data_IF_405245010021
#
_entry.id   IF_405245010021
#
_cell.length_a   1.000
_cell.length_b   1.000
_cell.length_c   1.000
_cell.angle_alpha   90.00
_cell.angle_beta   90.00
_cell.angle_gamma   90.00
#
_symmetry.space_group_name_H-M   'P 1'
#
loop_
_entity.id
_entity.type
_entity.pdbx_description
1 polymer ?
#
# COMPACT_ATOMS: atom_id res chain seq x y z
N UNK A 1 -52.46 -33.31 16.25
CA UNK A 1 -51.68 -33.68 15.57
C UNK A 1 -50.98 -32.65 14.91
N UNK A 2 -49.44 -32.68 15.78
CA UNK A 2 -48.60 -31.96 16.16
C UNK A 2 -47.61 -32.42 15.09
N UNK A 3 -47.54 -31.20 14.02
CA UNK A 3 -46.38 -31.58 13.15
C UNK A 3 -45.16 -30.76 13.60
N UNK A 4 -44.08 -31.61 13.89
CA UNK A 4 -42.94 -30.65 14.27
C UNK A 4 -41.38 -32.07 13.89
N UNK A 5 -41.42 -31.79 12.53
CA UNK A 5 -39.86 -32.08 12.30
C UNK A 5 -39.19 -32.10 12.84
N UNK A 6 -38.36 -33.26 13.23
CA UNK A 6 -37.39 -33.61 14.10
C UNK A 6 -36.08 -33.47 13.35
N UNK A 7 -35.19 -32.65 14.07
CA UNK A 7 -33.85 -32.24 13.02
C UNK A 7 -33.01 -33.44 13.37
N UNK A 8 -32.07 -33.53 12.02
CA UNK A 8 -31.41 -34.54 11.74
C UNK A 8 -30.09 -34.26 12.63
N UNK A 9 -29.67 -35.17 13.56
CA UNK A 9 -28.47 -34.91 14.58
C UNK A 9 -27.57 -35.98 13.11
N UNK A 10 -26.43 -35.07 12.74
CA UNK A 10 -25.28 -35.24 12.32
C UNK A 10 -24.17 -35.66 12.99
N UNK A 11 -24.72 -37.16 13.00
CA UNK A 11 -23.39 -38.56 13.83
C UNK A 11 -22.10 -38.33 13.35
N UNK A 12 -21.80 -37.03 13.70
CA UNK A 12 -19.91 -36.81 13.36
C UNK A 12 -19.75 -37.68 14.77
N UNK A 13 -18.56 -38.89 13.93
CA UNK A 13 -17.64 -39.38 14.88
C UNK A 13 -16.96 -38.38 15.77
N UNK A 14 -17.00 -38.21 17.56
CA UNK A 14 -16.40 -37.41 17.82
C UNK A 14 -14.42 -38.10 17.91
N UNK A 15 -13.78 -38.21 16.74
CA UNK A 15 -12.36 -37.63 16.94
C UNK A 15 -12.33 -36.24 16.84
N UNK A 16 -11.24 -36.13 18.21
CA UNK A 16 -11.05 -34.82 18.57
C UNK A 16 -10.61 -33.62 17.40
N UNK A 17 -11.65 -32.96 17.61
CA UNK A 17 -11.75 -31.57 16.42
C UNK A 17 -10.46 -30.89 16.97
N UNK A 18 -9.52 -31.07 16.03
CA UNK A 18 -8.12 -30.60 16.25
C UNK A 18 -8.45 -28.97 15.84
N UNK A 19 -8.48 -28.45 17.06
CA UNK A 19 -8.90 -26.79 17.08
C UNK A 19 -7.69 -26.14 16.52
N UNK A 20 -8.29 -25.59 15.38
CA UNK A 20 -6.89 -24.42 14.25
C UNK A 20 -6.90 -23.28 15.37
N UNK A 21 -5.78 -23.10 15.87
CA UNK A 21 -5.16 -22.12 16.37
C UNK A 21 -4.00 -21.20 15.53
N UNK A 22 -4.54 -19.88 16.02
CA UNK A 22 -3.11 -19.22 15.36
C UNK A 22 -1.92 -18.73 16.28
N UNK A 23 -1.23 -18.58 15.89
CA UNK A 23 0.08 -17.91 16.76
C UNK A 23 -0.11 -16.72 17.82
N UNK A 24 0.42 -17.23 18.83
CA UNK A 24 0.31 -15.72 20.23
C UNK A 24 1.01 -14.36 19.47
N UNK A 25 -0.02 -14.04 19.84
CA UNK A 25 0.63 -12.87 19.58
C UNK A 25 0.14 -12.11 17.48
N UNK A 26 -0.99 -13.39 16.87
CA UNK A 26 -1.03 -13.03 15.95
C UNK A 26 -2.39 -11.36 15.38
N UNK A 27 -1.65 -11.11 14.19
CA UNK A 27 -1.97 -9.56 14.02
C UNK A 27 -3.40 -9.96 12.87
N UNK A 28 -4.86 -9.52 13.81
CA UNK A 28 -5.78 -9.30 13.09
C UNK A 28 -6.63 -8.16 12.83
N UNK A 29 -6.58 -7.48 11.48
CA UNK A 29 -6.58 -6.11 11.24
C UNK A 29 -7.32 -5.85 9.80
N UNK A 30 -7.65 -4.68 10.15
CA UNK A 30 -8.58 -3.90 8.70
C UNK A 30 -7.76 -2.98 8.25
N UNK A 31 -7.41 -2.59 6.76
CA UNK A 31 -6.76 -1.66 6.01
C UNK A 31 -7.58 -1.08 5.49
N UNK A 32 -6.81 0.19 5.07
CA UNK A 32 -7.34 1.74 4.63
C UNK A 32 -5.97 2.15 3.91
N UNK A 33 -6.32 3.13 3.03
CA UNK A 33 -5.71 4.28 2.13
C UNK A 33 -6.48 5.70 2.51
N UNK A 34 -5.29 6.87 2.64
CA UNK A 34 -5.66 8.32 3.01
C UNK A 34 -6.50 8.46 1.61
N UNK A 35 -6.19 8.54 0.83
CA UNK A 35 -7.14 8.83 -0.39
C UNK A 35 -8.37 8.47 -0.42
N UNK A 36 -8.54 7.25 -0.13
CA UNK A 36 -9.95 6.49 -0.60
C UNK A 36 -10.73 6.50 0.65
N UNK A 37 -10.31 7.02 2.08
CA UNK A 37 -10.86 7.62 3.17
C UNK A 37 -10.96 9.17 3.59
N UNK A 38 -9.98 9.23 3.68
CA UNK A 38 -9.70 10.88 4.51
C UNK A 38 -10.41 12.00 3.59
N UNK A 39 -10.77 11.95 2.45
CA UNK A 39 -11.12 13.40 2.26
C UNK A 39 -10.44 14.72 2.64
N UNK A 40 -11.60 15.84 2.51
CA UNK A 40 -10.80 17.08 3.39
C UNK A 40 -9.31 17.58 2.53
N UNK A 41 -9.55 17.57 1.13
CA UNK A 41 -8.25 17.50 -0.01
C UNK A 41 -7.60 19.40 0.15
N UNK A 42 -8.35 20.11 0.67
CA UNK A 42 -8.30 21.39 0.62
C UNK A 42 -7.86 21.94 2.45
N UNK A 43 -7.52 20.54 3.55
CA UNK A 43 -7.67 21.14 4.23
C UNK A 43 -6.17 21.31 4.88
N UNK A 44 -6.18 22.04 6.05
CA UNK A 44 -4.63 22.27 6.62
C UNK A 44 -3.18 22.35 5.46
N UNK A 45 -3.23 22.66 4.76
CA UNK A 45 -2.30 23.21 3.55
C UNK A 45 -1.90 21.65 3.19
N UNK A 46 -2.76 20.47 3.01
CA UNK A 46 -2.43 19.46 1.85
C UNK A 46 -2.35 20.25 0.81
N UNK A 47 -1.66 19.64 -0.11
CA UNK A 47 -1.59 19.63 -1.29
C UNK A 47 -2.15 19.00 -2.35
N UNK A 48 -2.16 19.28 -3.92
CA UNK A 48 -2.60 18.31 -4.84
C UNK A 48 -2.10 16.99 -5.09
N UNK A 49 -2.37 16.06 -5.01
CA UNK A 49 -2.21 14.83 -5.60
C UNK A 49 -1.81 14.05 -7.15
N UNK A 50 -1.92 13.30 -7.78
CA UNK A 50 -2.44 12.30 -9.09
C UNK A 50 -3.70 11.91 -8.92
N UNK A 51 -4.89 11.52 -8.04
CA UNK A 51 -5.45 11.09 -8.02
C UNK A 51 -6.89 12.55 -8.04
N UNK A 52 -6.04 13.86 -7.21
CA UNK A 52 -7.13 14.63 -7.38
C UNK A 52 -7.12 15.07 -8.42
N UNK A 53 -6.04 14.99 -9.66
CA UNK A 53 -6.36 15.80 -10.56
C UNK A 53 -6.92 14.68 -11.26
N UNK A 54 -6.36 13.62 -11.57
CA UNK A 54 -7.33 12.05 -12.00
C UNK A 54 -8.73 12.57 -12.21
N UNK A 55 -9.01 12.17 -10.52
CA UNK A 55 -10.54 12.42 -10.38
C UNK A 55 -11.07 13.56 -10.68
N UNK A 56 -11.03 14.75 -10.64
CA UNK A 56 -11.42 15.90 -11.21
C UNK A 56 -11.70 15.79 -12.46
N UNK A 57 -11.07 15.09 -13.00
CA UNK A 57 -11.66 15.01 -14.58
C UNK A 57 -13.13 14.44 -15.06
N UNK A 58 -13.51 13.07 -13.94
CA UNK A 58 -14.44 12.21 -14.57
C UNK A 58 -15.15 12.72 -13.34
N UNK A 59 -15.08 13.63 -11.98
CA UNK A 59 -16.15 13.80 -11.60
C UNK A 59 -16.45 12.77 -10.27
N UNK A 60 -15.94 11.92 -10.06
CA UNK A 60 -15.82 11.06 -8.73
C UNK A 60 -14.87 11.11 -7.94
N UNK A 61 -15.27 12.71 -7.18
CA UNK A 61 -13.48 13.56 -6.36
C UNK A 61 -13.78 12.44 -5.02
N UNK A 62 -12.53 12.41 -4.70
CA UNK A 62 -12.08 12.51 -3.49
C UNK A 62 -12.22 13.31 -2.58
N UNK A 63 -13.12 14.45 -2.59
CA UNK A 63 -13.36 15.54 -1.72
C UNK A 63 -13.85 15.15 -0.41
N UNK A 64 -14.64 14.33 -0.22
CA UNK A 64 -15.59 13.94 0.93
C UNK A 64 -14.87 12.77 0.95
N UNK A 65 -15.13 11.36 0.45
CA UNK A 65 -14.73 10.10 0.34
C UNK A 65 -15.52 9.33 2.25
N UNK A 66 -14.65 8.73 3.20
CA UNK A 66 -15.41 8.95 4.00
C UNK A 66 -15.38 9.59 5.17
N UNK A 67 -15.11 10.80 5.18
CA UNK A 67 -14.61 12.24 5.71
C UNK A 67 -13.52 11.26 6.82
N UNK A 68 -12.93 10.92 7.05
CA UNK A 68 -12.09 9.97 8.10
C UNK A 68 -11.18 11.25 8.30
N UNK A 69 -10.47 12.44 7.62
CA UNK A 69 -9.73 13.25 8.48
C UNK A 69 -10.63 14.02 9.31
N UNK A 70 -11.59 13.93 9.23
CA UNK A 70 -12.42 14.78 10.75
C UNK A 70 -13.35 13.76 11.52
N UNK A 71 -13.58 12.45 11.29
CA UNK A 71 -13.81 11.36 11.92
C UNK A 71 -13.13 10.26 12.42
N UNK A 72 -12.04 10.71 12.34
CA UNK A 72 -10.73 9.72 12.84
C UNK A 72 -11.10 9.14 14.15
N UNK A 73 -11.71 9.65 14.94
CA UNK A 73 -12.03 9.62 16.30
C UNK A 73 -13.14 8.43 16.23
N UNK A 74 -13.75 8.36 15.84
CA UNK A 74 -14.96 7.91 15.71
C UNK A 74 -14.74 6.48 14.78
N UNK A 75 -13.99 6.51 14.02
CA UNK A 75 -13.66 5.27 13.17
C UNK A 75 -12.61 4.46 13.90
N UNK A 76 -11.88 5.12 15.34
CA UNK A 76 -10.76 4.56 16.19
C UNK A 76 -11.64 4.19 17.05
N UNK A 77 -12.82 4.07 17.55
CA UNK A 77 -13.66 4.05 18.64
C UNK A 77 -14.45 2.34 17.81
N UNK A 78 -14.44 3.00 16.31
CA UNK A 78 -15.31 1.80 15.98
C UNK A 78 -14.03 0.77 15.48
N UNK A 79 -12.79 0.51 15.46
CA UNK A 79 -11.93 -0.37 15.35
C UNK A 79 -11.73 -1.04 16.81
N UNK A 80 -12.11 -0.49 18.11
CA UNK A 80 -12.17 -0.86 19.39
C UNK A 80 -13.30 -1.80 19.52
N UNK A 81 -14.51 -1.78 18.81
CA UNK A 81 -15.75 -2.46 18.93
C UNK A 81 -15.63 -3.62 17.96
N UNK A 82 -14.64 -3.74 17.07
CA UNK A 82 -14.73 -4.78 16.45
C UNK A 82 -13.56 -5.50 16.82
N UNK A 83 -12.93 -5.44 18.08
CA UNK A 83 -12.14 -5.76 18.60
C UNK A 83 -10.29 -6.60 17.54
N UNK A 84 -10.52 -5.25 16.53
CA UNK A 84 -9.32 -6.11 15.65
C UNK A 84 -8.43 -5.37 17.01
N UNK A 85 -6.96 -5.97 16.15
CA UNK A 85 -5.92 -5.59 17.55
C UNK A 85 -4.86 -5.24 16.52
N UNK A 86 -4.86 -4.69 15.16
CA UNK A 86 -3.88 -3.89 13.74
C UNK A 86 -4.73 -3.49 13.18
N UNK A 87 -4.14 -2.03 13.24
CA UNK A 87 -4.82 -1.05 11.76
C UNK A 87 -3.96 -0.86 11.10
N UNK A 88 -3.75 -1.38 9.46
CA UNK A 88 -3.48 -0.85 8.05
C UNK A 88 -3.47 0.31 8.09
N UNK A 89 -2.86 1.28 7.81
CA UNK A 89 -3.53 2.54 7.11
C UNK A 89 -2.60 3.26 6.46
N UNK A 90 -2.53 4.19 5.00
CA UNK A 90 -1.50 5.25 4.84
C UNK A 90 -1.30 6.82 5.37
N UNK A 91 -0.38 7.23 5.02
CA UNK A 91 0.13 8.54 5.15
C UNK A 91 -0.21 9.45 3.86
N UNK A 92 -1.07 10.57 3.57
CA UNK A 92 -1.06 10.65 2.57
C UNK A 92 0.51 11.76 2.58
N UNK A 93 1.34 11.57 1.43
CA UNK A 93 2.40 12.09 1.15
C UNK A 93 2.26 13.80 0.78
N UNK A 94 1.12 14.08 0.23
CA UNK A 94 0.76 15.71 -0.40
C UNK A 94 -0.08 16.24 1.01
N UNK A 95 -0.15 15.42 1.49
CA UNK A 95 -0.47 16.30 3.71
C UNK A 95 0.72 16.58 4.02
N UNK A 96 1.72 15.67 3.93
CA UNK A 96 2.78 15.95 4.97
C UNK A 96 3.70 16.96 4.06
N UNK A 97 3.95 16.93 2.72
CA UNK A 97 4.83 18.10 1.98
C UNK A 97 3.99 17.63 0.72
N UNK A 98 3.44 18.94 1.33
CA UNK A 98 2.59 19.60 -0.29
C UNK A 98 3.06 19.68 -1.83
N UNK A 99 3.89 19.98 -1.54
CA UNK A 99 4.84 19.98 -3.15
C UNK A 99 5.62 18.48 -3.64
N UNK A 100 5.40 17.62 -2.52
CA UNK A 100 6.56 16.40 -2.88
C UNK A 100 7.70 16.76 -2.09
N UNK A 101 7.96 17.80 -1.49
CA UNK A 101 9.45 18.43 -1.21
C UNK A 101 9.58 19.19 0.22
N UNK A 102 10.13 18.98 1.04
CA UNK A 102 10.23 19.76 2.12
C UNK A 102 10.20 21.32 2.33
N UNK A 103 9.67 22.23 2.83
CA UNK A 103 9.44 21.72 4.67
C UNK A 103 8.06 20.81 4.71
N UNK A 104 8.03 19.88 5.95
CA UNK A 104 7.05 19.18 6.11
C UNK A 104 5.80 20.11 6.57
N UNK A 105 4.64 19.63 6.50
CA UNK A 105 3.23 20.46 6.88
C UNK A 105 3.06 20.02 8.28
N UNK A 106 3.51 21.04 9.51
CA UNK A 106 3.24 20.31 10.63
C UNK A 106 1.31 19.66 11.55
N UNK A 107 1.16 20.37 10.47
CA UNK A 107 -0.87 20.15 10.80
C UNK A 107 -1.33 19.01 10.33
N UNK A 108 -0.55 18.35 9.10
CA UNK A 108 -0.88 17.41 8.42
C UNK A 108 0.15 16.16 9.41
N UNK A 109 1.40 16.49 9.71
CA UNK A 109 1.85 15.68 10.50
C UNK A 109 1.01 15.45 11.83
N UNK A 110 0.62 15.99 12.51
CA UNK A 110 -0.30 16.41 14.04
C UNK A 110 -1.34 15.45 13.89
N UNK A 111 -2.24 15.59 12.50
CA UNK A 111 -3.21 14.60 12.60
C UNK A 111 -2.97 12.98 12.54
N UNK A 112 -1.71 12.83 11.80
CA UNK A 112 -1.38 11.28 11.94
C UNK A 112 -0.30 10.81 13.19
N UNK A 113 0.35 11.86 13.73
CA UNK A 113 0.64 11.54 15.07
C UNK A 113 -0.82 11.35 16.25
N UNK A 114 -1.80 12.35 16.29
CA UNK A 114 -2.69 12.08 16.86
C UNK A 114 -3.66 10.21 16.94
N UNK A 115 -3.21 10.25 15.36
CA UNK A 115 -4.10 8.89 14.77
C UNK A 115 -3.19 7.94 15.26
N UNK A 116 -2.17 8.09 15.24
CA UNK A 116 -1.09 6.82 16.30
C UNK A 116 -1.34 6.59 17.56
N UNK A 117 -1.59 7.81 18.35
CA UNK A 117 -1.80 8.25 19.62
C UNK A 117 -2.61 6.79 20.05
N UNK A 118 -4.09 7.72 19.86
CA UNK A 118 -5.20 7.10 19.63
C UNK A 118 -5.16 5.67 19.17
N UNK A 119 -4.79 4.70 18.05
CA UNK A 119 -5.05 3.54 18.43
C UNK A 119 -3.97 2.92 19.54
N UNK A 120 -2.91 3.26 19.93
CA UNK A 120 -2.28 2.86 20.86
C UNK A 120 -2.60 2.94 22.06
N UNK A 121 -3.26 3.95 22.49
CA UNK A 121 -4.56 3.84 23.79
C UNK A 121 -5.14 3.14 24.08
N UNK A 122 -5.82 2.24 22.99
CA UNK A 122 -6.70 1.02 22.59
C UNK A 122 -6.15 0.18 22.38
N UNK A 123 -4.63 -0.71 22.42
CA UNK A 123 -4.16 -1.01 21.96
C UNK A 123 -4.29 -2.04 20.69
N UNK A 124 -4.19 -1.30 19.83
CA UNK A 124 -4.84 -1.50 17.94
C UNK A 124 -2.73 -0.95 17.74
N UNK A 125 -2.09 -2.28 17.19
CA UNK A 125 -1.08 -2.12 16.27
C UNK A 125 -1.03 -1.28 15.17
N UNK A 126 -0.45 0.28 14.99
CA UNK A 126 -0.78 0.95 13.77
C UNK A 126 1.03 0.33 12.93
N UNK A 127 0.41 -0.29 11.80
CA UNK A 127 1.04 -0.79 10.34
C UNK A 127 0.98 0.23 9.37
N UNK A 128 1.74 1.11 9.40
CA UNK A 128 1.62 2.53 8.45
C UNK A 128 2.31 1.91 6.89
N UNK A 129 1.70 2.31 6.03
CA UNK A 129 2.01 2.29 4.37
C UNK A 129 2.28 3.67 4.09
N UNK A 130 3.44 4.32 3.85
CA UNK A 130 4.63 5.59 3.14
C UNK A 130 3.30 5.71 1.93
N UNK A 131 3.44 4.76 1.19
CA UNK A 131 3.31 5.34 -0.59
C UNK A 131 1.53 4.38 -0.82
N UNK A 132 0.81 5.20 -0.90
CA UNK A 132 -0.42 4.16 -1.74
C UNK A 132 -1.32 5.04 -2.30
N UNK A 133 -0.77 5.17 -3.50
CA UNK A 133 -0.45 5.76 -4.76
C UNK A 133 -0.86 7.46 -4.85
N UNK A 134 -1.29 7.98 -3.96
CA UNK A 134 -1.74 9.58 -3.89
C UNK A 134 0.03 10.48 -4.28
N UNK A 135 0.55 10.44 -4.69
CA UNK A 135 1.77 10.91 -4.80
C UNK A 135 1.76 12.28 -5.30
N UNK A 136 2.19 13.66 -4.41
CA UNK A 136 2.14 14.83 -4.90
C UNK A 136 2.05 15.25 -6.17
N UNK A 137 0.80 16.25 -6.99
CA UNK A 137 0.90 16.06 -8.17
C UNK A 137 2.28 17.13 -8.74
N UNK A 138 2.73 17.90 -7.83
CA UNK A 138 3.90 18.53 -8.07
C UNK A 138 5.26 18.04 -8.58
N UNK A 139 5.49 16.96 -8.14
CA UNK A 139 6.43 15.58 -8.70
C UNK A 139 5.78 15.15 -9.98
N UNK A 140 4.67 14.83 -10.15
CA UNK A 140 4.19 13.80 -11.53
C UNK A 140 4.69 15.34 -12.40
N UNK A 141 3.86 16.68 -12.14
CA UNK A 141 4.65 17.74 -13.19
C UNK A 141 5.81 17.57 -13.58
N UNK A 142 6.49 17.45 -13.14
CA UNK A 142 8.33 17.39 -12.90
C UNK A 142 7.98 15.79 -13.50
N UNK A 143 7.86 14.92 -14.00
CA UNK A 143 7.91 13.45 -14.79
C UNK A 143 7.46 11.87 -13.62
N UNK A 144 6.96 12.03 -12.62
CA UNK A 144 6.75 11.75 -11.37
C UNK A 144 7.19 10.30 -11.48
N UNK A 145 6.99 9.14 -11.04
CA UNK A 145 7.42 7.74 -11.32
C UNK A 145 8.61 7.67 -12.32
N UNK A 146 7.91 8.44 -13.18
CA UNK A 146 9.26 8.05 -14.74
C UNK A 146 10.53 9.01 -14.05
N UNK A 147 10.19 10.09 -13.74
CA UNK A 147 11.91 10.29 -13.09
C UNK A 147 12.39 9.77 -12.53
N UNK A 148 13.86 9.85 -12.22
CA UNK A 148 14.39 9.17 -10.97
C UNK A 148 14.97 9.72 -9.28
N UNK A 149 14.92 11.33 -9.41
CA UNK A 149 14.78 11.95 -8.56
C UNK A 149 13.41 11.55 -7.59
N UNK A 150 12.55 11.21 -7.85
CA UNK A 150 11.30 10.82 -7.27
C UNK A 150 11.36 9.58 -6.05
N UNK A 151 12.06 8.79 -6.21
CA UNK A 151 12.61 7.32 -5.23
C UNK A 151 13.64 8.61 -4.09
N UNK A 152 14.10 9.65 -4.83
CA UNK A 152 14.88 10.04 -3.92
C UNK A 152 14.33 11.42 -2.68
N UNK A 153 12.86 11.97 -2.94
CA UNK A 153 12.34 12.39 -2.66
C UNK A 153 11.42 11.39 -1.72
N UNK A 154 10.77 10.30 -2.21
CA UNK A 154 10.84 9.56 -1.38
C UNK A 154 11.01 8.95 -0.01
N UNK A 155 12.31 9.08 -0.47
CA UNK A 155 13.73 8.36 1.00
C UNK A 155 13.38 9.74 2.16
N UNK A 156 13.29 11.32 1.49
CA UNK A 156 13.26 12.20 2.65
C UNK A 156 12.32 12.24 3.00
N UNK A 157 10.97 12.60 2.43
CA UNK A 157 9.49 11.62 2.54
C UNK A 157 9.56 10.76 4.24
N UNK A 158 9.92 9.83 4.00
CA UNK A 158 9.97 8.15 4.49
C UNK A 158 11.05 8.77 6.02
N UNK A 159 12.37 9.44 5.68
CA UNK A 159 12.71 9.25 6.60
C UNK A 159 12.28 10.56 7.91
N UNK A 160 11.35 11.56 7.46
CA UNK A 160 10.71 12.55 8.35
C UNK A 160 9.42 11.75 8.45
N UNK A 161 8.85 10.95 8.13
CA UNK A 161 7.90 9.95 8.81
C UNK A 161 8.34 8.81 10.00
N UNK A 162 9.88 8.64 9.39
CA UNK A 162 10.30 8.02 10.93
C UNK A 162 11.08 8.78 11.75
N UNK A 163 11.46 9.58 11.66
CA UNK A 163 11.83 11.11 12.56
C UNK A 163 10.24 11.09 13.47
N UNK A 164 9.21 11.43 12.97
CA UNK A 164 8.24 12.00 13.29
C UNK A 164 7.09 10.79 14.30
N UNK A 165 7.52 9.32 13.41
CA UNK A 165 6.45 8.58 14.19
C UNK A 165 6.99 6.98 14.85
N UNK A 166 8.25 7.42 14.19
CA UNK A 166 9.48 5.53 14.52
C UNK A 166 9.34 5.21 15.88
N UNK A 167 9.10 6.11 16.64
CA UNK A 167 9.04 5.85 18.44
C UNK A 167 7.55 5.51 18.64
N UNK A 168 7.00 5.27 18.43
CA UNK A 168 5.46 4.76 18.60
C UNK A 168 4.78 3.51 17.48
N UNK A 169 5.58 3.75 16.30
CA UNK A 169 5.58 2.52 14.68
C UNK A 169 6.69 1.62 14.63
N UNK A 170 5.67 0.44 14.82
CA UNK A 170 6.83 -0.39 14.56
C UNK A 170 6.81 -1.48 13.14
N UNK A 171 5.68 -0.71 12.31
CA UNK A 171 5.43 -1.54 11.20
C UNK A 171 5.33 -0.70 10.36
N UNK A 172 6.10 -0.88 9.22
CA UNK A 172 6.58 0.08 7.98
C UNK A 172 6.48 -0.65 6.54
N UNK A 173 5.49 -0.65 5.68
CA UNK A 173 5.21 -0.56 4.64
C UNK A 173 5.93 0.44 3.37
N UNK A 174 6.50 0.35 2.41
CA UNK A 174 7.10 1.47 2.04
C UNK A 174 5.97 2.12 0.71
N UNK A 175 5.73 0.62 0.11
CA UNK A 175 4.62 1.17 -1.14
C UNK A 175 4.13 -0.05 -1.20
N UNK A 176 2.70 0.25 -1.60
CA UNK A 176 1.54 -0.84 -1.97
C UNK A 176 1.42 -0.85 -3.68
N UNK A 177 1.53 -2.13 -3.68
CA UNK A 177 1.08 -2.83 -5.11
C UNK A 177 1.95 -2.20 -6.08
N UNK A 178 3.24 -2.02 -6.34
CA UNK A 178 4.36 -1.12 -7.17
C UNK A 178 3.84 -1.95 -8.48
N UNK A 179 3.30 -3.03 -8.50
CA UNK A 179 2.54 -3.35 -10.31
C UNK A 179 1.68 -2.71 -10.95
N UNK A 180 0.31 -2.49 -9.76
CA UNK A 180 -0.73 -1.97 -10.09
C UNK A 180 -0.11 -0.39 -10.20
N UNK A 181 0.62 0.17 -9.95
CA UNK A 181 0.90 1.59 -9.89
C UNK A 181 1.37 2.00 -11.55
N UNK A 182 2.21 0.41 -11.91
CA UNK A 182 2.69 0.81 -13.18
C UNK A 182 1.82 0.48 -14.57
N UNK A 183 1.26 -0.73 -14.29
CA UNK A 183 0.36 -1.87 -15.11
C UNK A 183 -1.15 -0.26 -15.46
N UNK A 184 -1.77 -0.11 -14.28
CA UNK A 184 -2.90 0.86 -14.43
C UNK A 184 -2.34 2.53 -14.37
N UNK A 185 -1.53 3.26 -14.13
CA UNK A 185 -1.16 4.19 -13.92
C UNK A 185 -0.32 4.27 -15.18
N UNK A 186 0.60 3.54 -15.66
CA UNK A 186 1.35 4.18 -17.02
C UNK A 186 0.78 3.24 -18.38
N UNK A 187 0.30 2.36 -18.30
CA UNK A 187 0.08 1.45 -19.53
C UNK A 187 -1.38 1.58 -19.68
N UNK A 188 -2.22 1.26 -19.24
CA UNK A 188 -3.63 1.42 -18.90
C UNK A 188 -4.64 2.24 -19.17
N UNK A 189 -4.08 3.01 -18.19
CA UNK A 189 -4.37 4.76 -17.85
C UNK A 189 -5.71 4.68 -17.48
N UNK A 190 -6.07 3.74 -16.22
CA UNK A 190 -6.89 3.06 -15.78
C UNK A 190 -7.12 4.03 -14.34
N UNK A 191 -5.48 4.15 -13.81
CA UNK A 191 -5.07 4.44 -12.96
C UNK A 191 -4.61 6.35 -13.34
N UNK A 192 -4.60 6.97 -11.77
CA UNK A 192 -3.44 8.23 -11.96
C UNK A 192 -2.12 7.69 -12.49
N UNK A 193 -1.01 8.42 -12.91
CA UNK A 193 -1.51 9.62 -13.80
C UNK A 193 -2.68 9.31 -14.95
N UNK A 194 -2.80 8.21 -15.55
CA UNK A 194 -3.27 8.23 -16.68
C UNK A 194 -2.95 8.03 -17.71
N UNK A 195 -1.35 7.54 -18.04
CA UNK A 195 -1.44 7.47 -19.35
C UNK A 195 -1.53 6.10 -19.85
N UNK A 196 -1.44 6.13 -21.36
CA UNK A 196 -2.11 5.18 -21.90
C UNK A 196 -0.87 4.65 -23.02
N UNK A 197 -0.44 3.30 -23.43
CA UNK A 197 0.39 2.76 -24.12
C UNK A 197 1.88 3.01 -23.73
N UNK A 198 2.05 3.55 -22.49
CA UNK A 198 3.75 3.82 -22.23
C UNK A 198 4.13 2.75 -21.32
N UNK A 199 4.88 1.71 -21.91
CA UNK A 199 5.31 0.50 -21.97
C UNK A 199 6.75 0.89 -21.14
N UNK A 200 7.26 1.82 -21.50
CA UNK A 200 9.09 1.55 -21.78
C UNK A 200 8.77 2.81 -19.79
N UNK A 201 7.71 3.77 -19.99
CA UNK A 201 7.29 4.47 -18.70
C UNK A 201 6.98 3.18 -17.46
N UNK A 202 5.53 2.26 -18.01
CA UNK A 202 5.28 1.69 -16.84
C UNK A 202 6.88 0.60 -16.69
N UNK A 203 7.88 0.24 -17.42
CA UNK A 203 8.77 -0.89 -16.49
C UNK A 203 9.93 -0.18 -16.07
N UNK A 204 9.78 1.37 -16.87
CA UNK A 204 10.98 2.98 -15.74
C UNK A 204 10.31 2.45 -14.54
N UNK A 205 8.87 2.95 -13.88
CA UNK A 205 8.07 2.95 -12.76
C UNK A 205 8.62 1.98 -12.03
N UNK A 206 7.95 0.76 -12.52
CA UNK A 206 8.38 -0.55 -11.76
C UNK A 206 10.11 -0.39 -10.98
N UNK A 207 10.96 0.05 -11.74
CA UNK A 207 11.98 0.55 -11.28
C UNK A 207 12.71 1.01 -10.27
N UNK A 208 11.83 2.32 -10.59
CA UNK A 208 11.92 3.53 -9.32
C UNK A 208 11.16 3.42 -8.50
N UNK A 209 10.16 2.78 -8.26
CA UNK A 209 9.22 2.06 -6.96
C UNK A 209 10.23 1.52 -5.84
N UNK A 210 10.91 0.40 -7.00
CA UNK A 210 12.11 -0.76 -6.24
C UNK A 210 13.26 0.50 -5.74
N UNK A 211 13.66 0.81 -6.39
CA UNK A 211 14.68 1.94 -6.03
C UNK A 211 14.40 2.80 -5.17
N UNK A 212 13.10 3.59 -4.57
CA UNK A 212 12.81 4.38 -3.73
C UNK A 212 12.81 3.62 -2.63
N UNK A 213 11.82 1.66 -2.83
CA UNK A 213 11.64 1.01 -1.73
C UNK A 213 12.99 0.88 -0.85
N UNK A 214 13.88 0.74 -1.58
CA UNK A 214 15.48 0.35 -1.55
C UNK A 214 16.19 1.54 -0.44
N UNK A 215 15.77 2.33 -0.89
CA UNK A 215 16.22 4.52 -0.21
C UNK A 215 15.06 4.25 1.02
N UNK A 216 14.18 4.23 0.92
CA UNK A 216 13.31 4.13 2.22
C UNK A 216 13.93 3.35 3.40
N UNK A 217 14.12 2.17 3.17
CA UNK A 217 15.10 0.83 3.91
C UNK A 217 16.52 1.58 4.11
N UNK A 218 17.11 1.98 3.78
CA UNK A 218 17.97 2.62 3.67
C UNK A 218 17.97 3.85 4.96
N UNK A 219 16.87 4.75 4.64
CA UNK A 219 16.76 5.92 5.72
C UNK A 219 16.30 5.06 6.77
N UNK A 220 15.09 4.11 6.59
CA UNK A 220 14.72 3.38 7.80
C UNK A 220 15.91 3.02 9.26
N UNK A 221 16.83 2.30 8.12
CA UNK A 221 17.98 1.62 9.17
C UNK A 221 18.97 2.83 9.92
N UNK A 222 19.01 3.49 9.00
CA UNK A 222 20.30 5.14 9.55
C UNK A 222 19.69 5.49 10.37
N UNK A 223 18.15 5.68 10.69
CA UNK A 223 17.07 6.47 11.88
C UNK A 223 17.53 5.88 13.23
N UNK A 224 18.12 4.82 13.13
CA UNK A 224 18.18 3.91 14.21
C UNK A 224 16.72 3.48 15.05
N UNK A 225 15.47 3.96 14.26
CA UNK A 225 14.44 3.54 15.01
C UNK A 225 14.30 1.88 14.76
N UNK A 226 14.00 1.24 16.03
CA UNK A 226 12.95 0.07 16.23
C UNK A 226 12.01 -0.03 15.37
N UNK A 227 11.95 -1.54 14.86
CA UNK A 227 10.91 -1.41 14.27
C UNK A 227 11.19 -2.94 12.89
N UNK A 228 10.06 -3.04 11.99
CA UNK A 228 10.17 -3.56 10.84
C UNK A 228 9.48 -2.87 9.72
N UNK A 229 10.21 -2.96 8.97
CA UNK A 229 9.83 -2.71 7.05
C UNK A 229 10.12 -3.25 6.05
N UNK A 230 9.24 -3.29 4.92
CA UNK A 230 9.12 -4.09 3.94
C UNK A 230 8.44 -3.39 3.09
N UNK A 231 8.28 -4.23 1.23
CA UNK A 231 7.35 -4.20 0.70
C UNK A 231 5.86 -4.50 0.69
N UNK A 232 4.84 -3.97 0.12
CA UNK A 232 3.32 -4.72 0.19
C UNK A 232 3.34 -4.83 -1.29
N UNK A 233 3.82 -5.97 -1.60
CA UNK A 233 3.29 -6.25 -3.40
C UNK A 233 1.76 -7.07 -3.35
N UNK A 234 1.43 -6.98 -4.59
CA UNK A 234 0.34 -8.13 -5.08
C UNK A 234 0.59 -9.29 -5.69
N UNK A 235 0.95 -9.64 -4.90
CA UNK A 235 1.10 -11.34 -5.10
C UNK A 235 -0.30 -12.04 -5.99
N UNK A 236 -0.13 -12.89 -7.19
CA UNK A 236 -0.70 -13.62 -7.43
C UNK A 236 -0.06 -14.72 -7.60
N UNK A 237 -1.00 -16.21 -7.58
CA UNK A 237 -0.54 -17.62 -7.62
C UNK A 237 -1.16 -17.50 -9.42
N UNK A 238 -0.21 -18.07 -10.24
CA UNK A 238 -0.13 -18.39 -11.76
C UNK A 238 -0.08 -19.70 -11.78
N UNK A 239 -1.31 -20.67 -12.31
CA UNK A 239 -1.76 -21.68 -12.60
C UNK A 239 -1.53 -21.43 -14.33
N UNK A 240 -1.01 -22.48 -14.73
CA UNK A 240 -1.27 -22.97 -16.60
C UNK A 240 -2.87 -24.18 -16.40
N UNK A 241 -3.40 -23.17 -17.51
CA UNK A 241 -4.41 -24.16 -18.10
C UNK A 241 -4.80 -25.29 -18.18
N UNK A 242 -3.67 -25.86 -19.11
CA UNK A 242 -3.13 -27.41 -19.35
C UNK A 242 -2.15 -27.44 -18.71
N UNK A 243 -1.81 -29.22 -19.53
CA UNK A 243 -0.29 -29.12 -19.04
C UNK A 243 0.48 -29.08 -20.44
N UNK A 244 -0.02 -28.67 -21.63
CA UNK A 244 0.55 -28.06 -23.21
C UNK A 244 1.53 -26.95 -22.34
N UNK A 245 3.29 -27.07 -22.93
CA UNK A 245 4.16 -26.81 -22.69
C UNK A 245 4.34 -25.29 -22.92
N UNK A 246 3.03 -24.81 -23.92
CA UNK A 246 2.51 -23.47 -24.29
C UNK A 246 2.09 -22.88 -23.09
N UNK A 247 1.15 -23.15 -22.70
CA UNK A 247 0.25 -22.67 -21.37
C UNK A 247 1.31 -22.64 -20.16
N UNK A 248 2.17 -23.46 -20.06
CA UNK A 248 3.16 -23.57 -18.95
C UNK A 248 4.30 -22.34 -18.70
N UNK A 249 4.50 -22.15 -20.41
CA UNK A 249 5.72 -21.16 -20.44
C UNK A 249 4.97 -19.59 -20.05
N UNK A 250 3.58 -19.69 -20.56
CA UNK A 250 3.15 -18.64 -20.90
C UNK A 250 2.72 -17.64 -18.93
N UNK A 251 2.81 -19.37 -18.23
CA UNK A 251 2.19 -19.02 -16.90
C UNK A 251 3.06 -18.39 -15.95
N UNK A 252 4.59 -19.16 -16.47
CA UNK A 252 5.97 -18.44 -15.82
C UNK A 252 6.09 -17.40 -16.49
N UNK A 253 5.84 -16.92 -17.55
CA UNK A 253 5.80 -15.94 -17.90
C UNK A 253 5.41 -14.61 -17.00
N UNK A 254 4.00 -14.85 -16.77
CA UNK A 254 2.92 -13.84 -16.17
C UNK A 254 3.14 -14.12 -14.46
N UNK A 255 3.95 -15.29 -13.90
CA UNK A 255 4.54 -14.89 -12.61
C UNK A 255 5.85 -14.14 -12.63
N UNK A 256 6.23 -14.14 -13.92
CA UNK A 256 7.74 -13.22 -14.22
C UNK A 256 7.17 -11.79 -13.98
N UNK A 257 6.33 -10.98 -14.74
CA UNK A 257 5.49 -9.99 -14.62
C UNK A 257 5.25 -9.56 -13.48
N UNK A 258 4.09 -10.26 -12.73
CA UNK A 258 3.42 -10.18 -11.74
C UNK A 258 4.42 -10.25 -10.22
N UNK A 259 4.87 -11.08 -10.21
CA UNK A 259 5.47 -11.13 -8.63
C UNK A 259 6.96 -11.26 -8.86
N UNK A 260 8.06 -12.10 -9.53
CA UNK A 260 8.93 -12.19 -9.49
C UNK A 260 9.58 -10.94 -10.11
N UNK A 261 9.35 -9.92 -10.81
CA UNK A 261 9.79 -8.60 -11.15
C UNK A 261 9.86 -7.92 -9.80
N UNK A 262 9.27 -7.91 -8.95
CA UNK A 262 9.28 -7.32 -7.27
C UNK A 262 10.04 -7.96 -6.61
N UNK A 263 9.72 -9.30 -6.46
CA UNK A 263 10.27 -9.84 -5.57
C UNK A 263 11.95 -10.29 -5.32
N UNK A 264 12.52 -10.65 -7.23
CA UNK A 264 13.74 -10.93 -7.18
C UNK A 264 14.76 -9.86 -6.97
N UNK A 265 14.64 -8.73 -7.11
CA UNK A 265 15.69 -7.54 -7.06
C UNK A 265 15.35 -7.73 -5.27
N UNK A 266 14.22 -7.64 -4.60
CA UNK A 266 14.38 -7.42 -3.10
C UNK A 266 15.31 -9.08 -2.44
N UNK A 267 15.08 -9.95 -3.09
CA UNK A 267 15.98 -11.18 -2.03
C UNK A 267 17.13 -11.83 -2.75
N UNK A 268 17.26 -11.49 -4.09
CA UNK A 268 18.47 -11.52 -5.19
C UNK A 268 19.40 -10.88 -5.37
N UNK A 269 19.11 -9.48 -5.91
CA UNK A 269 19.83 -8.36 -6.23
C UNK A 269 19.46 -8.36 -7.48
N UNK A 270 18.66 -8.98 -8.49
CA UNK A 270 19.07 -9.35 -10.18
C UNK A 270 17.17 -9.53 -10.24
N UNK A 271 16.84 -8.52 -11.23
CA UNK A 271 15.87 -8.94 -12.51
C UNK A 271 16.03 -10.40 -12.75
N UNK A 272 14.30 -11.05 -13.02
CA UNK A 272 14.67 -12.23 -13.26
C UNK A 272 14.70 -12.32 -14.76
N UNK A 273 15.64 -12.89 -15.66
CA UNK A 273 16.48 -13.01 -16.77
C UNK A 273 15.54 -13.17 -18.04
N UNK A 274 14.65 -14.35 -17.84
CA UNK A 274 13.19 -14.79 -18.90
C UNK A 274 12.63 -13.50 -18.92
N UNK A 275 12.43 -12.29 -18.53
CA UNK A 275 11.26 -11.50 -17.96
C UNK A 275 12.32 -10.34 -18.27
N UNK A 276 13.07 -10.44 -18.08
CA UNK A 276 14.10 -9.37 -18.80
C UNK A 276 14.27 -9.02 -19.98
N UNK A 277 14.56 -10.66 -20.75
CA UNK A 277 14.65 -10.76 -22.15
C UNK A 277 13.16 -10.15 -22.66
N UNK A 278 12.18 -10.20 -22.71
CA UNK A 278 10.87 -9.98 -22.97
C UNK A 278 10.78 -8.58 -23.50
N UNK A 279 11.55 -7.65 -22.47
CA UNK A 279 11.51 -5.93 -22.70
C UNK A 279 12.72 -5.32 -23.87
N UNK A 280 13.33 -6.61 -23.72
CA UNK A 280 14.56 -6.09 -25.16
C UNK A 280 14.48 -6.57 -26.62
N UNK A 281 13.42 -7.12 -26.38
CA UNK A 281 13.10 -7.65 -27.94
C UNK A 281 12.10 -6.54 -28.31
#
# INVERSE_FOLDING_TARGET
MDGRRSPLWLRGRAGARAVKRFPDGFLWGVATSAFQIEGALDADGRGESIWDRFTGESGDRGDVACDHYRRWRDDVALLGELGVNAYRFSIAWPRLFPTGRAPLEPRGADHYSRLIDSLLERGIQPVVTLYHWDLPQALEDEGGWRARDTGERFAEYAAACFDAYGDRVRWWLTINEPWIVGLLGYLHGLHAPGYRGDVRGEVTVFHHLLLAHGRAVQAFRASGKDGRIGLAPNLSPHYPASDDPADVEVSHASDGYVNRWFLDPIFRGSYPEDTWDRYRA
#
